data_IF_363715016442
#
_entry.id   IF_363715016442
#
_cell.length_a   1.000
_cell.length_b   1.000
_cell.length_c   1.000
_cell.angle_alpha   90.00
_cell.angle_beta   90.00
_cell.angle_gamma   90.00
#
_symmetry.space_group_name_H-M   'P 1'
#
loop_
_entity.id
_entity.type
_entity.pdbx_description
1 polymer ?
#
# COMPACT_ATOMS: atom_id res chain seq x y z
N UNK A 1 30.99 9.71 8.43
CA UNK A 1 29.93 10.96 8.21
C UNK A 1 28.55 10.37 8.17
N UNK A 2 27.97 10.79 9.55
CA UNK A 2 26.60 10.60 9.63
C UNK A 2 25.67 11.90 8.93
N UNK A 3 24.67 11.77 7.34
CA UNK A 3 24.53 13.23 6.90
C UNK A 3 23.18 13.79 7.97
N UNK A 4 23.20 14.65 8.57
CA UNK A 4 22.61 15.19 9.76
C UNK A 4 21.07 15.67 8.94
N UNK A 5 21.00 15.60 7.49
CA UNK A 5 19.56 15.43 7.17
C UNK A 5 19.02 13.79 6.84
N UNK A 6 19.51 12.89 7.24
CA UNK A 6 18.80 12.01 6.96
C UNK A 6 17.96 11.19 8.24
N UNK A 7 18.74 11.92 9.18
CA UNK A 7 17.65 11.84 10.52
C UNK A 7 16.76 13.31 11.16
N UNK A 8 17.16 14.40 9.96
CA UNK A 8 15.93 15.33 9.91
C UNK A 8 14.75 15.02 8.88
N UNK A 9 15.48 13.79 7.84
CA UNK A 9 14.01 13.18 7.24
C UNK A 9 13.27 12.13 7.56
N UNK A 10 13.78 11.34 8.08
CA UNK A 10 13.39 10.36 9.33
C UNK A 10 12.66 11.29 10.89
N UNK A 11 13.10 12.00 11.09
CA UNK A 11 11.92 13.13 12.20
C UNK A 11 11.08 13.64 11.61
N UNK A 12 11.19 14.36 10.13
CA UNK A 12 9.85 14.89 9.61
C UNK A 12 9.00 13.60 9.39
N UNK A 13 9.39 12.50 8.93
CA UNK A 13 8.45 11.29 8.58
C UNK A 13 7.93 10.90 9.70
N UNK A 14 9.01 10.41 10.91
CA UNK A 14 7.73 10.18 12.49
C UNK A 14 7.04 11.05 12.47
N UNK A 15 7.10 12.53 12.49
CA UNK A 15 6.81 13.39 12.79
C UNK A 15 5.49 13.89 12.22
N UNK A 16 5.19 13.07 10.77
CA UNK A 16 4.03 13.59 9.81
C UNK A 16 3.29 12.08 10.11
N UNK A 17 4.06 11.52 10.43
CA UNK A 17 3.68 10.12 10.75
C UNK A 17 2.82 10.43 12.03
N UNK A 18 3.24 10.91 13.08
CA UNK A 18 2.99 10.82 14.19
C UNK A 18 1.30 12.01 14.27
N UNK A 19 1.75 13.08 13.38
CA UNK A 19 1.02 14.16 13.26
C UNK A 19 -0.50 13.83 12.36
N UNK A 20 -0.18 12.42 11.26
CA UNK A 20 -1.44 11.98 10.80
C UNK A 20 -2.16 10.93 11.78
N UNK A 21 -1.66 10.12 12.20
CA UNK A 21 -2.06 9.44 13.31
C UNK A 21 -2.81 10.42 14.41
N UNK A 22 -2.58 11.82 14.75
CA UNK A 22 -3.09 12.27 16.10
C UNK A 22 -4.43 13.05 15.35
N UNK A 23 -4.10 13.80 13.92
CA UNK A 23 -5.36 13.89 13.18
C UNK A 23 -6.34 13.02 12.80
N UNK A 24 -6.10 12.16 12.43
CA UNK A 24 -6.89 10.90 12.19
C UNK A 24 -7.74 10.25 13.46
N UNK A 25 -6.56 10.42 14.49
CA UNK A 25 -7.42 9.90 15.92
C UNK A 25 -8.33 11.10 16.35
N UNK A 26 -8.16 12.32 15.75
CA UNK A 26 -8.81 13.71 16.04
C UNK A 26 -10.12 13.59 15.14
N UNK A 27 -10.29 13.23 13.85
CA UNK A 27 -11.44 12.32 13.29
C UNK A 27 -11.69 11.02 13.20
N UNK A 28 -11.68 10.55 14.08
CA UNK A 28 -12.16 9.07 14.25
C UNK A 28 -12.14 7.86 13.25
N UNK A 29 -10.85 8.50 12.61
CA UNK A 29 -9.92 7.12 11.68
C UNK A 29 -9.62 6.29 12.10
N UNK A 30 -9.56 4.85 12.00
CA UNK A 30 -8.71 3.78 12.20
C UNK A 30 -6.94 4.40 12.10
N UNK A 31 -6.05 4.05 12.96
CA UNK A 31 -4.91 4.45 12.73
C UNK A 31 -4.10 3.82 11.52
N UNK A 32 -4.83 2.93 10.54
CA UNK A 32 -4.10 2.40 9.41
C UNK A 32 -4.36 3.11 8.02
N UNK A 33 -6.19 3.36 8.36
CA UNK A 33 -6.35 4.51 7.30
C UNK A 33 -5.70 5.65 6.90
N UNK A 34 -5.30 6.03 8.52
CA UNK A 34 -4.25 7.64 8.44
C UNK A 34 -2.84 7.30 7.91
N UNK A 35 -2.47 6.54 8.22
CA UNK A 35 -0.72 6.19 7.98
C UNK A 35 -1.16 6.38 6.47
N UNK A 36 -1.83 5.42 5.81
CA UNK A 36 -1.57 4.89 3.99
C UNK A 36 -2.49 6.32 3.43
N UNK A 37 -3.70 6.86 3.70
CA UNK A 37 -4.37 7.61 3.28
C UNK A 37 -3.26 9.15 3.55
N UNK A 38 -2.79 9.17 4.35
CA UNK A 38 -2.53 10.53 5.08
C UNK A 38 -0.77 10.66 5.29
N UNK A 39 -0.06 9.89 5.95
CA UNK A 39 1.11 10.31 6.59
C UNK A 39 2.09 9.78 5.25
N UNK A 40 1.64 8.97 4.46
CA UNK A 40 2.60 8.52 3.34
C UNK A 40 2.95 9.32 2.35
N UNK A 41 1.31 10.32 1.91
CA UNK A 41 1.44 10.65 0.57
C UNK A 41 2.15 12.10 1.55
N UNK A 42 1.70 12.62 2.45
CA UNK A 42 2.36 14.08 2.99
C UNK A 42 4.14 13.84 2.97
N UNK A 43 4.49 12.68 3.67
CA UNK A 43 5.81 12.49 3.61
C UNK A 43 6.19 12.18 2.47
N UNK A 44 5.83 11.89 1.14
CA UNK A 44 6.29 11.87 0.35
C UNK A 44 6.32 13.40 -0.59
N UNK A 45 5.25 14.60 0.33
CA UNK A 45 5.15 15.77 -0.90
C UNK A 45 6.46 16.64 -0.23
N UNK A 46 6.27 16.07 1.65
CA UNK A 46 7.44 17.26 1.94
C UNK A 46 9.16 16.65 1.46
N UNK A 47 9.35 15.21 1.28
CA UNK A 47 10.53 14.91 0.95
C UNK A 47 10.75 15.72 -0.37
N UNK A 48 9.86 15.45 -1.27
CA UNK A 48 9.62 16.27 -2.60
C UNK A 48 10.13 18.26 -2.10
N UNK A 49 9.32 18.57 -1.45
CA UNK A 49 9.47 20.14 -1.69
C UNK A 49 11.47 20.16 -0.69
N UNK A 50 11.50 19.46 0.44
CA UNK A 50 13.03 19.52 1.15
C UNK A 50 13.81 19.57 -0.13
N UNK A 51 14.04 18.21 -1.20
CA UNK A 51 14.40 18.16 -2.03
C UNK A 51 14.83 19.58 -3.36
N UNK A 52 13.30 20.04 -3.56
CA UNK A 52 13.22 21.58 -4.17
C UNK A 52 13.88 22.43 -3.94
N UNK A 53 13.63 22.70 -2.41
CA UNK A 53 14.01 23.47 -1.76
C UNK A 53 16.07 23.55 -1.26
N UNK A 54 16.20 22.28 -1.29
CA UNK A 54 17.88 22.35 -1.30
C UNK A 54 18.18 22.59 -2.88
N UNK A 55 17.83 22.91 -4.00
CA UNK A 55 18.62 22.66 -5.34
C UNK A 55 18.45 21.70 -5.72
N UNK A 56 18.22 20.51 -5.40
CA UNK A 56 18.29 18.83 -5.95
C UNK A 56 17.25 18.69 -6.98
N UNK A 57 17.28 19.59 -8.03
CA UNK A 57 16.05 19.36 -9.09
C UNK A 57 16.26 17.98 -9.90
N UNK A 58 17.77 17.51 -10.22
CA UNK A 58 17.81 16.07 -11.15
C UNK A 58 17.47 15.24 -10.11
N UNK A 59 17.77 15.01 -8.55
CA UNK A 59 17.63 14.60 -7.61
C UNK A 59 15.68 13.73 -7.45
N UNK A 60 15.31 14.90 -7.49
CA UNK A 60 13.68 15.38 -7.12
C UNK A 60 13.23 14.59 -8.77
N UNK A 61 13.83 14.99 -9.88
CA UNK A 61 13.22 14.49 -11.02
C UNK A 61 13.64 12.58 -11.20
N UNK A 62 14.72 12.18 -10.97
CA UNK A 62 14.90 10.72 -10.74
C UNK A 62 14.39 10.10 -9.57
N UNK A 63 13.56 10.88 -8.58
CA UNK A 63 12.76 10.41 -7.48
C UNK A 63 11.53 10.08 -8.07
N UNK A 64 11.20 11.02 -8.05
CA UNK A 64 9.70 11.00 -8.95
C UNK A 64 9.32 10.23 -10.32
N UNK A 65 10.40 9.75 -10.71
CA UNK A 65 10.57 8.90 -11.84
C UNK A 65 10.40 7.43 -11.27
N UNK A 66 10.99 7.38 -10.02
CA UNK A 66 11.18 5.94 -9.47
C UNK A 66 9.77 5.81 -8.70
N UNK A 67 9.14 6.95 -8.10
CA UNK A 67 7.77 6.84 -7.37
C UNK A 67 6.57 6.22 -8.70
N UNK A 68 6.31 7.14 -9.79
CA UNK A 68 5.81 6.82 -10.83
C UNK A 68 6.20 5.50 -11.16
N UNK A 69 6.90 4.80 -10.97
CA UNK A 69 7.49 3.60 -11.81
C UNK A 69 6.70 2.72 -10.80
N UNK A 70 6.95 3.07 -9.50
CA UNK A 70 6.55 2.10 -8.66
C UNK A 70 5.09 2.21 -7.95
N UNK A 71 4.11 3.48 -8.48
CA UNK A 71 2.89 3.64 -8.58
C UNK A 71 2.10 2.71 -9.56
N UNK A 72 2.71 2.74 -11.08
CA UNK A 72 2.26 1.82 -12.04
C UNK A 72 2.06 0.70 -11.77
N UNK A 73 3.52 0.03 -11.43
CA UNK A 73 3.62 -1.22 -10.82
C UNK A 73 2.88 -1.86 -9.68
N UNK A 74 2.44 -1.36 -8.47
CA UNK A 74 1.48 -1.08 -7.49
C UNK A 74 -0.01 -1.62 -7.86
N UNK A 75 0.06 -0.67 -9.31
CA UNK A 75 -1.20 -0.53 -9.74
C UNK A 75 -1.54 -2.09 -10.90
N UNK A 76 -0.65 -2.25 -11.44
CA UNK A 76 -0.48 -3.71 -12.04
C UNK A 76 -0.25 -4.88 -11.62
N UNK A 77 0.22 -4.74 -9.89
CA UNK A 77 0.36 -6.12 -9.19
C UNK A 77 -1.24 -5.93 -8.82
N UNK A 78 -1.76 -4.90 -8.20
CA UNK A 78 -3.02 -4.69 -7.19
C UNK A 78 -4.25 -5.52 -8.66
N UNK A 79 -4.24 -5.61 -9.52
CA UNK A 79 -5.06 -5.75 -10.95
C UNK A 79 -4.81 -7.13 -10.84
N UNK A 80 -3.62 -7.32 -10.87
CA UNK A 80 -3.33 -9.24 -10.94
C UNK A 80 -3.74 -10.08 -9.53
N UNK A 81 -3.71 -8.74 -8.79
CA UNK A 81 -4.32 -9.57 -7.63
C UNK A 81 -5.78 -9.75 -7.42
N UNK A 82 -6.70 -8.60 -7.76
CA UNK A 82 -7.71 -8.74 -8.36
C UNK A 82 -8.32 -9.87 -9.44
N UNK A 83 -7.39 -10.40 -10.48
CA UNK A 83 -7.85 -11.38 -11.07
C UNK A 83 -7.74 -12.82 -10.49
N UNK A 84 -6.87 -12.62 -10.31
CA UNK A 84 -6.24 -13.95 -8.84
C UNK A 84 -7.73 -14.62 -8.19
N UNK A 85 -8.16 -13.37 -7.21
CA UNK A 85 -9.13 -13.71 -6.30
C UNK A 85 -10.48 -14.01 -7.37
N UNK A 86 -10.56 -13.54 -8.74
CA UNK A 86 -11.95 -13.93 -9.43
C UNK A 86 -11.24 -15.44 -9.34
N UNK A 87 -10.20 -15.84 -10.29
CA UNK A 87 -9.54 -16.70 -10.73
C UNK A 87 -10.10 -18.39 -9.66
N UNK A 88 -9.37 -17.94 -8.64
CA UNK A 88 -9.89 -18.74 -7.59
C UNK A 88 -11.29 -18.96 -7.32
N UNK A 89 -12.24 -17.82 -6.87
CA UNK A 89 -13.30 -18.49 -6.67
C UNK A 89 -14.21 -18.95 -7.65
N UNK A 90 -14.14 -18.67 -9.43
CA UNK A 90 -14.32 -19.57 -10.07
C UNK A 90 -13.93 -20.66 -10.54
N UNK A 91 -12.60 -20.93 -10.23
CA UNK A 91 -12.01 -22.63 -10.33
C UNK A 91 -12.00 -23.15 -9.10
N UNK A 92 -12.22 -23.15 -7.76
CA UNK A 92 -12.27 -23.94 -6.86
C UNK A 92 -13.91 -23.43 -6.49
N UNK A 93 -14.70 -23.03 -6.49
CA UNK A 93 -16.42 -22.98 -6.50
C UNK A 93 -16.44 -22.14 -4.68
N UNK A 94 -15.72 -21.32 -4.07
CA UNK A 94 -15.26 -20.66 -3.46
C UNK A 94 -16.63 -20.50 -2.75
N UNK A 95 -17.71 -20.34 -1.64
CA UNK A 95 -18.68 -19.50 -1.24
C UNK A 95 -18.30 -18.21 -0.87
N UNK A 96 -16.96 -17.85 -0.75
CA UNK A 96 -17.28 -16.25 -0.55
C UNK A 96 -16.85 -15.55 -1.45
N UNK A 97 -17.42 -14.47 -1.03
CA UNK A 97 -17.40 -12.99 -1.75
C UNK A 97 -15.92 -12.51 -1.57
N UNK A 98 -14.85 -12.88 -2.69
CA UNK A 98 -13.15 -12.34 -2.43
C UNK A 98 -13.47 -10.87 -2.98
N UNK A 99 -14.38 -10.20 -2.43
CA UNK A 99 -14.48 -8.45 -2.57
C UNK A 99 -15.17 -7.72 -1.36
N UNK A 100 -15.47 -8.63 -0.47
CA UNK A 100 -16.36 -8.43 0.79
C UNK A 100 -15.81 -6.96 1.75
N UNK A 101 -14.59 -7.01 1.67
CA UNK A 101 -13.63 -6.18 1.87
C UNK A 101 -13.90 -4.70 1.66
N UNK A 102 -13.75 -4.79 0.52
CA UNK A 102 -13.88 -3.31 -0.24
C UNK A 102 -14.92 -2.55 0.37
N UNK A 103 -16.04 -2.85 0.68
CA UNK A 103 -17.14 -2.31 1.20
C UNK A 103 -17.31 -1.73 2.42
N UNK A 104 -16.75 -2.51 3.17
CA UNK A 104 -16.28 -2.30 4.64
C UNK A 104 -15.18 -1.48 4.78
N UNK A 105 -14.32 -0.91 3.45
CA UNK A 105 -13.47 -0.04 4.28
C UNK A 105 -14.03 0.90 3.68
N UNK A 106 -14.72 0.91 2.89
CA UNK A 106 -15.47 2.39 2.16
C UNK A 106 -16.44 2.48 3.50
N UNK A 107 -17.36 1.97 4.44
CA UNK A 107 -18.27 1.85 5.27
C UNK A 107 -17.12 2.77 6.30
N UNK A 108 -16.11 2.48 6.29
CA UNK A 108 -15.19 2.85 7.80
C UNK A 108 -14.42 4.19 7.46
N UNK A 109 -14.47 4.24 5.85
CA UNK A 109 -13.58 6.02 5.23
C UNK A 109 -15.05 7.04 5.34
N UNK A 110 -16.38 6.54 4.92
CA UNK A 110 -17.22 7.32 4.33
C UNK A 110 -18.54 7.73 5.80
N UNK A 111 -18.40 6.52 6.82
CA UNK A 111 -19.13 6.59 7.68
C UNK A 111 -20.97 6.02 7.29
N UNK A 112 -20.88 5.77 5.78
CA UNK A 112 -22.31 5.49 5.17
C UNK A 112 -21.67 3.92 4.96
N UNK A 113 -23.45 3.01 4.82
CA UNK A 113 -23.41 1.88 4.98
C UNK A 113 -23.10 1.05 3.87
N UNK A 114 -22.43 -0.11 3.95
CA UNK A 114 -21.36 -0.44 3.05
C UNK A 114 -21.99 -0.99 1.61
N UNK A 115 -23.60 -1.18 1.81
CA UNK A 115 -24.14 -1.34 0.51
C UNK A 115 -24.60 -0.26 -0.51
N UNK A 116 -23.87 0.86 0.37
CA UNK A 116 -24.17 2.77 -0.21
C UNK A 116 -23.57 2.38 -1.45
N UNK A 117 -23.68 3.34 -2.86
CA UNK A 117 -22.53 3.63 -3.55
C UNK A 117 -21.38 4.09 -3.85
N UNK A 118 -21.56 5.56 -2.56
CA UNK A 118 -20.72 6.36 -2.20
C UNK A 118 -19.44 5.49 -1.37
N UNK A 119 -19.76 4.18 -0.25
CA UNK A 119 -19.12 3.55 0.65
C UNK A 119 -18.60 2.33 -0.23
N UNK A 120 -19.21 1.93 -1.45
CA UNK A 120 -18.48 0.72 -2.80
C UNK A 120 -17.32 1.93 -3.44
N UNK A 121 -17.52 2.92 -3.96
CA UNK A 121 -16.48 3.75 -4.49
C UNK A 121 -15.07 4.31 -3.62
N UNK A 122 -16.00 4.31 -2.60
CA UNK A 122 -14.24 4.45 -1.66
C UNK A 122 -13.60 3.66 -1.16
N UNK A 123 -14.19 2.68 -0.88
CA UNK A 123 -13.83 1.25 -0.52
C UNK A 123 -12.74 0.49 -1.53
N UNK A 124 -13.38 0.89 -3.29
CA UNK A 124 -12.15 0.73 -4.11
C UNK A 124 -11.39 1.03 -4.21
N UNK A 125 -11.59 2.79 -4.34
CA UNK A 125 -10.33 3.92 -4.54
C UNK A 125 -9.27 3.51 -3.35
N UNK A 126 -9.69 3.25 -1.95
CA UNK A 126 -8.60 2.46 -1.28
C UNK A 126 -7.72 1.62 -1.85
N UNK A 127 -8.71 0.78 -1.91
CA UNK A 127 -8.15 -0.75 -2.13
C UNK A 127 -6.94 -0.62 -3.32
N UNK A 128 -7.36 0.57 -4.98
CA UNK A 128 -6.50 1.03 -5.44
C UNK A 128 -4.87 1.66 -5.09
N UNK A 129 -5.68 2.86 -4.21
CA UNK A 129 -4.87 3.42 -3.85
C UNK A 129 -3.15 2.95 -3.24
N UNK A 130 -3.95 2.01 -2.01
CA UNK A 130 -3.06 0.79 -1.20
C UNK A 130 -2.01 0.35 -1.92
N UNK A 131 -2.45 -0.04 -3.09
CA UNK A 131 -1.87 -1.09 -4.18
C UNK A 131 -0.78 -0.01 -4.49
N UNK A 132 -0.86 1.00 -4.91
CA UNK A 132 0.10 2.62 -6.07
C UNK A 132 0.63 2.82 -4.56
N UNK A 133 0.67 3.09 -3.53
CA UNK A 133 1.37 3.84 -1.99
C UNK A 133 2.07 2.23 -1.91
N UNK A 134 2.23 1.35 -1.65
CA UNK A 134 2.85 0.13 -1.46
C UNK A 134 3.86 -0.19 -2.45
N UNK A 135 3.68 0.25 -3.86
CA UNK A 135 4.44 0.19 -5.01
C UNK A 135 5.10 1.59 -4.98
N UNK A 136 5.11 2.55 -4.58
CA UNK A 136 5.42 3.55 -4.69
C UNK A 136 7.06 3.10 -3.29
N UNK A 137 6.69 2.81 -2.18
CA UNK A 137 7.31 2.37 -1.30
C UNK A 137 8.12 1.46 -1.47
N UNK A 138 7.97 0.18 -2.29
CA UNK A 138 9.16 -0.95 -2.63
C UNK A 138 9.78 0.31 -3.90
N UNK A 139 9.36 0.97 -4.20
CA UNK A 139 10.54 1.66 -5.30
C UNK A 139 11.72 2.55 -4.55
N UNK A 140 10.84 3.07 -3.83
CA UNK A 140 11.57 4.52 -2.89
C UNK A 140 12.85 3.23 -1.78
N UNK A 141 12.58 2.14 -1.75
CA UNK A 141 13.66 1.20 -1.10
C UNK A 141 14.21 0.22 -2.02
N UNK A 142 13.72 0.02 -2.43
CA UNK A 142 14.66 -0.73 -3.91
C UNK A 142 14.04 -0.25 -5.39
N UNK A 143 14.80 0.90 -6.00
CA UNK A 143 14.78 0.83 -6.94
C UNK A 143 14.67 -0.14 -8.43
N UNK A 144 15.66 -0.65 -7.74
CA UNK A 144 15.64 -1.84 -9.13
C UNK A 144 14.23 -3.18 -9.17
N UNK A 145 13.85 -3.33 -7.97
CA UNK A 145 12.53 -4.53 -7.65
C UNK A 145 13.85 -5.37 -7.92
N UNK A 146 12.85 -6.82 -8.35
CA UNK A 146 13.00 -8.08 -8.33
C UNK A 146 12.20 -9.44 -8.02
N UNK A 147 12.10 -9.64 -8.31
CA UNK A 147 10.61 -11.29 -7.76
C UNK A 147 10.92 -11.30 -6.40
N UNK A 148 11.98 -11.35 -5.78
CA UNK A 148 12.71 -12.20 -4.11
C UNK A 148 12.27 -10.68 -3.88
N UNK A 149 12.58 -9.36 -4.04
CA UNK A 149 12.90 -8.49 -3.16
C UNK A 149 11.27 -7.75 -3.13
N UNK A 150 10.07 -8.06 -4.03
CA UNK A 150 8.70 -8.24 -4.25
C UNK A 150 8.13 -8.81 -3.08
N UNK A 151 8.69 -10.13 -3.29
CA UNK A 151 8.18 -11.31 -2.41
C UNK A 151 8.47 -11.45 -0.64
N UNK A 152 9.60 -10.86 -0.47
CA UNK A 152 10.08 -10.62 0.74
C UNK A 152 9.16 -8.98 1.45
N UNK A 153 9.17 -8.14 0.62
CA UNK A 153 8.10 -7.28 0.87
C UNK A 153 6.64 -7.81 1.29
N UNK A 154 6.35 -8.19 -0.01
CA UNK A 154 5.03 -8.91 0.49
C UNK A 154 4.95 -9.71 1.71
N UNK A 155 5.50 -10.60 1.93
CA UNK A 155 5.77 -11.56 3.06
C UNK A 155 5.77 -10.29 4.67
N UNK A 156 6.48 -9.37 4.48
CA UNK A 156 6.43 -8.39 5.62
C UNK A 156 5.38 -7.75 5.93
N UNK A 157 4.43 -7.20 4.74
CA UNK A 157 3.40 -7.09 4.97
C UNK A 157 2.15 -7.86 5.27
N UNK A 158 2.29 -8.96 4.84
CA UNK A 158 1.26 -10.40 5.08
C UNK A 158 1.59 -10.52 6.91
N UNK A 159 2.76 -10.37 7.48
CA UNK A 159 3.37 -10.59 8.47
C UNK A 159 2.63 -9.39 9.48
N UNK A 160 2.76 -8.13 9.00
CA UNK A 160 2.05 -6.52 9.42
C UNK A 160 0.23 -6.97 9.74
N UNK A 161 0.08 -7.72 8.33
CA UNK A 161 -1.48 -8.05 8.76
C UNK A 161 -2.37 -9.25 9.89
N UNK A 162 -1.05 -9.88 9.84
CA UNK A 162 -1.50 -10.92 10.85
C UNK A 162 -1.12 -10.39 12.26
N UNK A 163 -0.25 -9.40 12.80
CA UNK A 163 -0.42 -9.31 13.94
C UNK A 163 -1.62 -8.50 14.18
N UNK A 164 -2.00 -7.66 13.22
CA UNK A 164 -3.39 -6.44 13.30
C UNK A 164 -4.86 -6.72 13.25
N UNK A 165 -4.92 -8.07 11.87
CA UNK A 165 -5.90 -8.26 11.33
C UNK A 165 -6.93 -8.77 12.87
N UNK A 166 -6.55 -10.10 13.51
CA UNK A 166 -7.59 -10.19 14.61
C UNK A 166 -8.07 -9.40 15.57
N UNK A 167 -7.01 -8.40 15.61
CA UNK A 167 -8.17 -7.35 16.73
C UNK A 167 -8.79 -6.17 15.71
N UNK A 168 -8.79 -5.97 14.50
CA UNK A 168 -9.04 -5.24 13.25
C UNK A 168 -10.30 -6.02 12.77
N UNK A 169 -10.36 -6.92 12.82
CA UNK A 169 -11.29 -7.76 11.54
C UNK A 169 -12.19 -8.80 12.21
N UNK A 170 -11.28 -9.36 13.59
CA UNK A 170 -11.99 -10.55 13.90
C UNK A 170 -11.73 -11.90 13.28
N UNK A 171 -10.74 -11.83 12.18
CA UNK A 171 -10.53 -12.73 11.36
C UNK A 171 -9.41 -13.87 11.63
N UNK A 172 -8.89 -14.50 11.36
CA UNK A 172 -8.04 -15.96 11.95
C UNK A 172 -7.39 -17.05 10.70
N UNK A 173 -6.61 -17.44 11.05
CA UNK A 173 -5.86 -18.43 10.39
C UNK A 173 -6.28 -19.43 10.18
N UNK A 174 -7.73 -19.72 10.59
CA UNK A 174 -8.74 -20.64 10.30
C UNK A 174 -9.69 -20.46 9.33
N UNK A 175 -9.76 -18.94 8.90
CA UNK A 175 -10.79 -18.51 8.07
C UNK A 175 -10.35 -18.86 6.50
N UNK A 176 -10.24 -19.38 5.50
CA UNK A 176 -9.66 -20.30 4.24
C UNK A 176 -9.46 -19.15 3.26
N UNK A 177 -10.35 -18.04 3.50
CA UNK A 177 -10.37 -16.67 2.76
C UNK A 177 -9.04 -15.85 2.93
N UNK A 178 -8.54 -15.61 4.36
CA UNK A 178 -7.73 -15.30 5.12
C UNK A 178 -6.06 -15.53 4.68
N UNK A 179 -6.21 -17.38 4.41
CA UNK A 179 -4.77 -17.70 3.66
C UNK A 179 -5.37 -17.90 2.36
N UNK A 180 -5.95 -18.06 1.78
CA UNK A 180 -5.83 -18.28 0.20
C UNK A 180 -5.55 -16.75 -0.31
N UNK A 181 -6.30 -15.88 0.37
CA UNK A 181 -5.96 -14.61 -0.68
C UNK A 181 -5.40 -13.77 0.56
N UNK A 182 -5.01 -14.03 1.19
CA UNK A 182 -3.86 -13.19 2.12
C UNK A 182 -2.38 -13.90 2.15
N UNK A 183 -2.13 -15.10 2.00
CA UNK A 183 -0.68 -15.35 1.78
C UNK A 183 -0.67 -15.63 0.66
N UNK A 184 -0.95 -16.60 -0.34
CA UNK A 184 -0.90 -17.05 -1.86
C UNK A 184 -1.19 -15.46 -2.37
N UNK A 185 -2.37 -14.62 -2.41
CA UNK A 185 -2.82 -13.98 -2.77
C UNK A 185 -1.72 -12.53 -2.88
N UNK A 186 -1.18 -12.59 -1.93
CA UNK A 186 -0.43 -11.29 -1.17
C UNK A 186 1.18 -11.65 -1.77
N UNK A 187 1.55 -12.55 -1.66
CA UNK A 187 2.96 -13.15 -1.97
C UNK A 187 3.07 -12.30 -3.81
N UNK A 188 2.10 -13.49 -4.61
CA UNK A 188 1.78 -13.27 -5.91
C UNK A 188 1.74 -11.85 -6.11
N UNK A 189 0.76 -11.15 -5.36
CA UNK A 189 0.97 -9.27 -5.63
C UNK A 189 2.14 -9.05 -5.73
N UNK A 190 3.08 -9.26 -4.46
CA UNK A 190 4.73 -8.74 -4.26
C UNK A 190 5.93 -9.24 -5.44
N UNK A 191 5.80 -10.70 -6.27
CA UNK A 191 5.86 -11.15 -7.22
C UNK A 191 5.79 -10.12 -8.29
N UNK A 192 4.93 -10.00 -8.86
CA UNK A 192 4.45 -9.08 -9.90
C UNK A 192 4.59 -7.56 -9.61
N UNK A 193 4.92 -7.25 -8.07
CA UNK A 193 5.00 -5.16 -8.30
C UNK A 193 6.73 -5.69 -8.55
N UNK A 194 7.26 -6.93 -7.85
CA UNK A 194 8.72 -6.50 -8.01
C UNK A 194 9.19 -6.90 -9.56
N UNK A 195 8.87 -7.76 -10.12
CA UNK A 195 8.85 -8.40 -11.57
C UNK A 195 8.83 -6.71 -12.18
N UNK A 196 7.08 -5.66 -12.24
CA UNK A 196 7.57 -4.69 -12.69
C UNK A 196 8.12 -3.54 -12.92
N UNK A 197 8.45 -3.89 -11.68
CA UNK A 197 9.61 -2.17 -11.18
C UNK A 197 10.40 -2.57 -11.84
N UNK A 198 10.95 -3.65 -11.48
CA UNK A 198 12.70 -4.08 -12.79
C UNK A 198 12.43 -3.99 -13.81
N UNK A 199 11.35 -4.24 -14.80
CA UNK A 199 10.73 -3.97 -16.01
C UNK A 199 10.92 -2.74 -16.26
N UNK A 200 10.48 -2.02 -15.62
CA UNK A 200 9.99 -0.44 -15.45
C UNK A 200 10.96 0.21 -15.25
N UNK A 201 11.69 -0.24 -14.30
CA UNK A 201 13.41 0.55 -13.81
C UNK A 201 14.33 0.29 -14.95
N UNK A 202 14.06 -0.57 -15.48
CA UNK A 202 15.67 -0.62 -16.55
C UNK A 202 15.82 0.45 -17.63
N UNK A 203 14.47 1.10 -18.04
CA UNK A 203 14.47 2.31 -18.95
C UNK A 203 14.80 3.36 -18.71
N UNK A 204 15.51 3.47 -17.01
CA UNK A 204 15.84 4.41 -16.23
C UNK A 204 16.90 4.58 -15.75
#
# INVERSE_FOLDING_TARGET
>A
MTHPHILALVAVFATLVVVGLAGAGLAGMPPDFAVSVVALPIGLLVAGAVMLWRGQADRLAAWSARLGAGLAAGLAATLVYNLYRVGVRLVFDMPFDPFRVQPVFGQILTGLPSTHAGALVAGWSYHLWIGAMLGMVLAALRPRGGLIAGALFAAAIQLGRWAMYPAVFRAGLVDNEFFANGVIGILLWGMVLGITLAAISRRF
#
